data_IF_863294253233
#
_entry.id   IF_863294253233
#
_cell.length_a   1.000
_cell.length_b   1.000
_cell.length_c   1.000
_cell.angle_alpha   90.00
_cell.angle_beta   90.00
_cell.angle_gamma   90.00
#
_symmetry.space_group_name_H-M   'P 1'
#
loop_
_entity.id
_entity.type
_entity.pdbx_description
1 polymer ?
#
# COMPACT_ATOMS: atom_id res chain seq x y z
N UNK A 1 6.14 -0.65 30.84
CA UNK A 1 6.42 -1.39 29.83
C UNK A 1 6.06 -0.73 28.62
N UNK A 2 7.22 -1.46 27.60
CA UNK A 2 7.10 -1.39 26.27
C UNK A 2 5.50 -1.60 25.90
N UNK A 3 4.66 -0.58 24.86
CA UNK A 3 3.11 -1.31 24.25
C UNK A 3 3.82 -2.11 23.60
N UNK A 4 3.18 -2.93 23.12
CA UNK A 4 2.81 -4.13 21.86
C UNK A 4 2.92 -3.20 20.31
N UNK A 5 3.30 -4.10 19.32
CA UNK A 5 3.08 -4.16 17.76
C UNK A 5 1.54 -4.54 17.76
N UNK A 6 1.15 -4.66 16.77
CA UNK A 6 -0.37 -5.32 16.84
C UNK A 6 0.09 -5.58 14.99
N UNK A 7 -0.04 -6.84 14.59
CA UNK A 7 -0.04 -7.82 13.25
C UNK A 7 -1.76 -7.52 13.01
N UNK A 8 -1.28 -7.09 11.56
CA UNK A 8 -3.53 -7.10 11.27
C UNK A 8 -3.09 -8.05 9.75
N UNK A 9 -3.76 -9.38 10.02
CA UNK A 9 -3.63 -10.14 9.20
C UNK A 9 -5.08 -9.74 8.30
N UNK A 10 -4.79 -9.49 6.88
CA UNK A 10 -5.58 -9.12 5.73
C UNK A 10 -6.23 -10.52 5.13
N UNK A 11 -4.91 -10.74 4.66
CA UNK A 11 -4.66 -12.50 4.00
C UNK A 11 -3.67 -11.94 2.91
N UNK A 12 -3.47 -12.84 1.96
CA UNK A 12 -2.38 -12.76 0.72
C UNK A 12 -1.14 -14.38 1.28
N UNK A 13 -0.49 -14.17 0.39
CA UNK A 13 0.65 -15.32 -0.01
C UNK A 13 1.08 -15.59 1.54
N UNK A 14 1.72 -14.57 1.99
CA UNK A 14 2.94 -14.57 3.47
C UNK A 14 1.73 -16.18 4.42
N UNK A 15 0.67 -15.79 4.35
CA UNK A 15 -0.10 -16.44 5.28
C UNK A 15 -0.73 -17.79 5.06
N UNK A 16 -0.31 -18.05 3.71
CA UNK A 16 -0.39 -19.41 2.89
C UNK A 16 0.19 -20.59 3.71
N UNK A 17 -0.51 -21.52 3.83
CA UNK A 17 0.43 -22.90 3.64
C UNK A 17 -0.45 -24.35 2.49
N UNK A 18 0.08 -24.95 2.52
CA UNK A 18 -0.35 -26.19 1.49
C UNK A 18 -0.88 -27.18 2.72
N UNK A 19 -2.43 -27.10 1.98
CA UNK A 19 -3.16 -28.14 2.89
C UNK A 19 -2.41 -29.83 2.80
N UNK A 20 -1.86 -30.47 3.54
CA UNK A 20 -1.75 -31.36 3.22
C UNK A 20 -2.12 -32.73 2.58
N UNK A 21 -3.43 -32.88 2.64
CA UNK A 21 -4.09 -33.53 2.02
C UNK A 21 -4.61 -33.37 0.22
N UNK A 22 -4.82 -32.10 -0.07
CA UNK A 22 -5.09 -31.52 -1.11
C UNK A 22 -4.00 -30.89 -1.88
N UNK A 23 -2.73 -30.52 -0.98
CA UNK A 23 -1.87 -29.84 -2.38
C UNK A 23 -2.28 -28.46 -2.15
N UNK A 24 -3.47 -27.85 -2.17
CA UNK A 24 -3.94 -26.39 -2.15
C UNK A 24 -3.48 -25.55 -1.41
N UNK A 25 -3.47 -24.51 -1.44
CA UNK A 25 -2.85 -23.36 -0.72
C UNK A 25 -4.48 -22.69 -0.05
N UNK A 26 -4.04 -22.57 1.44
CA UNK A 26 -5.10 -22.40 2.35
C UNK A 26 -4.44 -21.46 3.30
N UNK A 27 -5.47 -20.76 3.77
CA UNK A 27 -5.12 -19.59 4.69
C UNK A 27 -4.83 -19.87 6.38
N UNK A 28 -3.92 -19.54 6.78
CA UNK A 28 -3.90 -20.11 7.96
C UNK A 28 -3.58 -18.68 9.51
N UNK A 29 -4.10 -19.17 10.57
CA UNK A 29 -4.34 -18.30 11.71
C UNK A 29 -2.34 -17.68 12.30
N UNK A 30 -2.40 -16.65 12.40
CA UNK A 30 -1.09 -15.92 13.33
C UNK A 30 -0.14 -16.36 13.63
N UNK A 31 -0.99 -17.48 14.60
CA UNK A 31 -0.04 -18.53 15.90
C UNK A 31 0.29 -19.54 15.03
N UNK A 32 -0.05 -19.98 13.87
CA UNK A 32 0.92 -20.53 12.82
C UNK A 32 1.97 -19.80 12.47
N UNK A 33 1.22 -19.01 11.90
CA UNK A 33 2.57 -17.46 11.53
C UNK A 33 4.01 -17.80 12.19
N UNK A 34 3.69 -17.52 13.74
CA UNK A 34 4.60 -17.33 14.50
C UNK A 34 5.50 -18.69 15.14
N UNK A 35 4.85 -19.88 14.72
CA UNK A 35 5.57 -21.20 14.73
C UNK A 35 6.71 -21.30 13.32
N UNK A 36 6.11 -20.65 12.73
CA UNK A 36 6.63 -20.81 11.43
C UNK A 36 8.21 -19.64 11.13
N UNK A 37 7.49 -18.69 12.13
CA UNK A 37 9.00 -17.45 12.97
C UNK A 37 9.00 -17.51 14.33
N UNK A 38 9.83 -18.77 14.40
CA UNK A 38 10.45 -18.50 16.25
C UNK A 38 11.00 -17.44 16.44
N UNK A 39 11.89 -16.46 15.83
CA UNK A 39 12.58 -15.81 15.82
C UNK A 39 11.11 -14.28 15.98
N UNK A 40 10.29 -14.40 15.92
CA UNK A 40 9.17 -13.49 16.43
C UNK A 40 9.39 -13.07 17.88
N UNK A 41 9.27 -14.42 19.10
CA UNK A 41 9.66 -14.26 20.18
C UNK A 41 10.75 -14.10 20.91
N UNK A 42 11.66 -13.64 20.34
CA UNK A 42 13.31 -12.82 20.44
C UNK A 42 13.21 -11.35 20.64
N UNK A 43 11.61 -11.18 20.02
CA UNK A 43 11.47 -9.39 20.01
C UNK A 43 11.51 -9.12 21.67
N UNK A 44 11.92 -8.34 22.34
CA UNK A 44 12.10 -7.84 23.71
C UNK A 44 10.49 -6.99 24.01
N UNK A 45 9.36 -7.29 23.41
CA UNK A 45 7.96 -6.71 23.81
C UNK A 45 7.34 -7.46 23.26
N UNK A 46 5.60 -7.48 23.36
CA UNK A 46 4.76 -8.44 22.87
C UNK A 46 4.53 -7.80 21.11
N UNK A 47 3.77 -9.22 20.95
CA UNK A 47 3.43 -8.90 19.57
C UNK A 47 1.77 -9.49 19.48
N UNK A 48 1.09 -8.48 19.17
CA UNK A 48 0.03 -8.88 19.16
C UNK A 48 -0.95 -8.92 17.76
N UNK A 49 -2.01 -9.99 17.50
CA UNK A 49 -2.54 -10.16 16.10
C UNK A 49 -4.00 -10.27 16.50
N UNK A 50 -4.41 -9.32 14.99
CA UNK A 50 -5.61 -9.59 14.96
C UNK A 50 -5.88 -9.88 13.29
N UNK A 51 -6.74 -11.03 13.51
CA UNK A 51 -7.10 -11.56 12.10
C UNK A 51 -8.40 -11.27 11.64
N UNK A 52 -8.47 -10.42 10.01
CA UNK A 52 -9.65 -10.30 9.90
C UNK A 52 -10.85 -11.19 9.93
N UNK A 53 -11.92 -11.34 10.04
CA UNK A 53 -13.24 -11.75 9.92
C UNK A 53 -13.17 -12.66 8.31
N UNK A 54 -12.92 -12.00 7.36
CA UNK A 54 -12.78 -12.85 6.02
C UNK A 54 -11.67 -12.68 5.46
N UNK A 55 -10.83 -13.58 5.02
CA UNK A 55 -9.33 -13.68 4.58
C UNK A 55 -9.50 -12.91 3.27
N UNK A 56 -9.05 -12.01 2.55
CA UNK A 56 -9.46 -11.77 1.32
C UNK A 56 -7.85 -12.07 0.71
N UNK A 57 -8.63 -12.60 -1.06
CA UNK A 57 -7.28 -12.37 -1.98
C UNK A 57 -6.99 -11.04 -2.41
N UNK A 58 -5.85 -10.16 -2.88
CA UNK A 58 -5.83 -9.26 -2.92
C UNK A 58 -6.21 -8.49 -4.28
N UNK A 59 -6.56 -9.42 -5.14
CA UNK A 59 -7.04 -9.54 -6.35
C UNK A 59 -8.76 -9.02 -5.73
N UNK A 60 -9.42 -9.40 -4.95
CA UNK A 60 -10.71 -9.08 -4.93
C UNK A 60 -10.66 -7.99 -4.10
N UNK A 61 -9.84 -7.18 -3.63
CA UNK A 61 -9.88 -6.38 -2.44
C UNK A 61 -11.04 -5.21 -2.97
N UNK A 62 -11.82 -4.72 -2.21
CA UNK A 62 -12.63 -3.51 -2.14
C UNK A 62 -12.58 -2.46 -1.25
N UNK A 63 -12.80 -1.02 -1.37
CA UNK A 63 -12.42 0.30 -0.69
C UNK A 63 -12.97 -0.12 0.41
N UNK A 64 -13.97 -1.04 1.01
CA UNK A 64 -14.53 -1.09 2.55
C UNK A 64 -13.46 -1.74 3.21
N UNK A 65 -12.37 -2.48 2.89
CA UNK A 65 -11.27 -2.57 3.50
C UNK A 65 -10.35 -1.85 3.96
N UNK A 66 -10.06 -0.90 2.94
CA UNK A 66 -9.34 0.36 3.96
C UNK A 66 -9.78 1.27 4.82
N UNK A 67 -11.73 1.27 4.95
CA UNK A 67 -12.37 1.73 5.93
C UNK A 67 -12.50 1.19 6.86
N UNK A 68 -11.62 -0.77 6.84
CA UNK A 68 -11.90 -1.48 7.80
C UNK A 68 -10.50 -1.00 8.52
N UNK A 69 -9.44 -1.36 8.27
CA UNK A 69 -8.23 -1.14 8.83
C UNK A 69 -7.59 0.02 9.16
N UNK A 70 -8.55 1.02 8.49
CA UNK A 70 -8.64 2.66 9.43
C UNK A 70 -9.09 2.64 10.95
N UNK A 71 -10.51 1.97 10.74
CA UNK A 71 -11.11 1.74 12.33
C UNK A 71 -10.31 0.83 13.02
N UNK A 72 -9.79 -0.42 12.34
CA UNK A 72 -9.06 -1.19 13.33
C UNK A 72 -8.03 -0.06 14.16
N UNK A 73 -7.14 0.23 13.43
CA UNK A 73 -5.91 1.08 13.47
C UNK A 73 -5.90 2.47 14.46
N UNK A 74 -6.96 3.03 14.41
CA UNK A 74 -7.70 3.94 15.19
C UNK A 74 -7.91 3.45 16.53
N UNK A 75 -9.07 2.31 16.54
CA UNK A 75 -9.48 1.47 18.36
C UNK A 75 -8.60 1.51 18.82
N UNK A 76 -7.54 0.66 17.80
CA UNK A 76 -5.79 0.00 18.84
C UNK A 76 -5.02 1.39 19.27
N UNK A 77 -4.80 2.55 18.50
CA UNK A 77 -3.91 3.45 18.48
C UNK A 77 -2.86 3.82 19.63
N UNK A 78 -4.15 4.11 20.42
CA UNK A 78 -3.42 4.18 21.90
C UNK A 78 -2.55 3.18 22.56
N UNK A 79 -3.38 1.91 22.40
CA UNK A 79 -2.86 0.79 23.07
C UNK A 79 -1.28 -0.18 22.37
N UNK A 80 -1.35 0.53 21.25
CA UNK A 80 0.24 -0.13 20.29
C UNK A 80 0.90 0.98 20.23
N UNK A 81 2.15 0.46 19.84
CA UNK A 81 3.49 1.51 19.61
C UNK A 81 3.46 1.59 18.16
N UNK A 82 3.20 0.56 17.19
CA UNK A 82 2.93 0.44 15.47
C UNK A 82 2.29 -0.84 15.50
N UNK A 83 1.93 -0.77 13.76
CA UNK A 83 0.84 -1.10 13.06
C UNK A 83 1.44 -2.18 12.04
N UNK A 84 1.59 -3.84 12.10
CA UNK A 84 2.16 -4.11 10.77
C UNK A 84 0.60 -5.06 9.99
N UNK A 85 0.68 -4.49 8.72
CA UNK A 85 -0.42 -5.08 7.85
C UNK A 85 0.09 -6.36 6.97
N UNK A 86 -0.33 -7.42 7.02
CA UNK A 86 -0.12 -8.69 6.57
C UNK A 86 -1.19 -8.85 4.84
N UNK A 87 -0.66 -8.26 3.60
CA UNK A 87 -1.30 -8.27 2.78
C UNK A 87 -0.93 -8.84 2.05
N UNK A 88 -2.11 -9.52 0.75
CA UNK A 88 -1.16 -9.59 -0.65
C UNK A 88 -0.99 -8.48 -1.51
N UNK A 89 0.30 -9.16 -2.17
CA UNK A 89 0.97 -8.17 -2.98
C UNK A 89 0.51 -7.26 -4.20
N UNK A 90 -1.11 -7.79 -4.95
CA UNK A 90 -1.36 -7.54 -6.55
C UNK A 90 -1.60 -6.21 -5.92
N UNK A 91 -2.07 -6.00 -4.52
CA UNK A 91 -2.89 -4.16 -4.50
C UNK A 91 -2.51 -3.62 -3.76
N UNK A 92 -1.29 -4.35 -2.59
CA UNK A 92 -0.86 -3.30 -1.79
C UNK A 92 -0.66 -2.33 -1.92
N UNK A 93 0.16 -1.76 -2.81
CA UNK A 93 0.45 -0.24 -3.19
C UNK A 93 -0.62 0.27 -2.90
N UNK A 94 -1.93 0.26 -3.87
CA UNK A 94 -3.26 0.51 -4.01
C UNK A 94 -3.58 1.22 -2.25
N UNK A 95 -3.56 -0.53 -1.25
CA UNK A 95 -4.01 -0.08 0.08
C UNK A 95 -2.96 0.42 0.81
N UNK A 96 -1.76 0.87 1.13
CA UNK A 96 -0.60 1.66 0.57
C UNK A 96 -1.22 3.12 0.97
N UNK A 97 -1.37 3.58 -0.37
CA UNK A 97 -1.58 5.02 -0.76
C UNK A 97 -2.90 4.94 0.03
N UNK A 98 -3.67 4.61 -0.45
CA UNK A 98 -5.09 5.03 0.15
C UNK A 98 -5.08 5.17 1.60
N UNK A 99 -4.33 3.85 2.63
CA UNK A 99 -4.28 4.62 3.90
C UNK A 99 -3.78 5.61 4.20
N UNK A 100 -2.42 6.12 3.55
CA UNK A 100 -1.89 7.38 3.48
C UNK A 100 -2.50 8.50 3.45
N UNK A 101 -3.39 8.97 2.60
CA UNK A 101 -4.58 9.85 2.39
C UNK A 101 -5.89 9.43 3.09
N UNK A 102 -5.88 8.55 3.74
CA UNK A 102 -7.27 8.19 5.00
C UNK A 102 -7.14 8.76 6.15
N UNK A 103 -5.49 7.97 6.58
CA UNK A 103 -5.38 8.40 8.28
C UNK A 103 -4.43 9.61 7.92
N UNK A 104 -5.06 10.82 9.28
CA UNK A 104 -4.45 12.07 9.19
C UNK A 104 -3.52 11.92 10.77
N UNK A 105 -3.01 12.70 10.70
CA UNK A 105 -1.67 13.26 12.00
C UNK A 105 -1.60 11.89 12.38
N UNK A 106 -0.97 10.79 12.04
CA UNK A 106 -0.06 9.56 12.29
C UNK A 106 1.25 9.91 13.30
N UNK A 107 1.42 9.45 13.72
CA UNK A 107 2.33 9.74 14.61
C UNK A 107 3.13 8.11 15.07
N UNK A 108 2.96 7.62 14.72
CA UNK A 108 3.25 6.19 14.88
C UNK A 108 3.05 5.06 13.22
N UNK A 109 3.90 4.16 13.18
CA UNK A 109 4.31 3.52 12.20
C UNK A 109 3.03 2.73 11.41
N UNK A 110 2.15 2.53 10.51
CA UNK A 110 1.96 1.61 9.45
C UNK A 110 2.87 0.72 8.33
N UNK A 111 3.00 -0.27 8.83
CA UNK A 111 4.07 -1.25 7.61
C UNK A 111 2.98 -2.07 7.27
N UNK A 112 2.39 -2.21 5.47
CA UNK A 112 2.53 -2.68 4.96
C UNK A 112 3.54 -3.40 4.43
N UNK A 113 3.04 -5.01 5.00
CA UNK A 113 4.21 -6.32 3.91
C UNK A 113 3.32 -7.51 3.68
N UNK A 114 4.06 -8.11 2.55
CA UNK A 114 3.47 -9.55 2.14
C UNK A 114 5.02 -10.20 1.93
N UNK A 115 4.76 -10.94 1.05
CA UNK A 115 5.45 -11.87 0.14
C UNK A 115 5.48 -12.91 -1.30
N UNK A 116 5.85 -13.06 -1.72
CA UNK A 116 6.17 -14.08 -3.10
C UNK A 116 5.21 -15.77 -2.88
N UNK A 117 6.25 -15.40 -1.93
CA UNK A 117 5.68 -17.24 -1.48
C UNK A 117 5.24 -17.20 -0.49
N UNK A 118 4.38 -18.35 0.04
CA UNK A 118 4.34 -18.66 1.38
C UNK A 118 5.24 -18.51 2.47
N UNK A 119 4.97 -18.38 3.54
CA UNK A 119 5.81 -17.74 4.57
C UNK A 119 6.85 -20.14 5.04
N UNK A 120 6.03 -20.79 4.59
CA UNK A 120 6.27 -21.99 5.41
C UNK A 120 7.34 -22.49 4.22
N UNK A 121 7.47 -21.77 3.28
CA UNK A 121 8.18 -22.41 1.98
C UNK A 121 9.48 -22.33 1.87
N UNK A 122 10.88 -23.42 1.83
CA UNK A 122 12.12 -23.27 1.91
C UNK A 122 12.84 -21.77 1.33
N UNK A 123 11.90 -21.15 0.36
CA UNK A 123 12.73 -20.00 -0.15
C UNK A 123 12.33 -18.80 -0.07
N UNK A 124 11.40 -18.79 0.82
CA UNK A 124 10.08 -17.52 1.84
C UNK A 124 10.98 -16.13 1.65
N UNK A 125 10.32 -15.09 0.77
CA UNK A 125 10.82 -13.89 1.71
C UNK A 125 10.20 -13.13 2.35
N UNK A 126 8.70 -14.10 2.83
CA UNK A 126 8.03 -13.75 3.88
C UNK A 126 8.87 -13.80 5.22
N UNK A 127 9.42 -14.57 5.72
CA UNK A 127 10.51 -14.12 7.24
C UNK A 127 10.74 -12.87 7.06
N UNK A 128 11.49 -12.84 6.81
CA UNK A 128 12.46 -11.39 6.38
C UNK A 128 11.94 -10.38 6.55
N UNK A 129 10.49 -10.15 5.25
CA UNK A 129 10.02 -9.18 5.38
C UNK A 129 8.78 -9.03 7.07
N UNK A 130 8.91 -9.81 7.21
CA UNK A 130 7.83 -9.89 8.54
C UNK A 130 8.87 -9.93 9.68
N UNK A 131 9.84 -10.31 10.02
CA UNK A 131 11.23 -9.78 11.11
C UNK A 131 10.84 -8.06 10.66
N UNK A 132 11.74 -7.85 9.61
CA UNK A 132 11.98 -6.54 9.47
C UNK A 132 10.86 -5.44 9.51
N UNK A 133 9.58 -5.99 9.09
CA UNK A 133 8.47 -4.81 9.04
C UNK A 133 8.19 -4.69 10.37
N UNK A 134 8.16 -5.41 11.86
CA UNK A 134 8.38 -5.79 12.91
C UNK A 134 8.84 -4.92 13.60
N UNK A 135 10.11 -4.87 13.39
CA UNK A 135 11.20 -4.26 13.98
C UNK A 135 11.24 -2.95 13.01
N UNK A 136 10.60 -2.19 12.38
CA UNK A 136 10.82 -1.14 11.95
C UNK A 136 9.01 -0.48 12.83
N UNK A 137 8.08 -1.26 12.88
CA UNK A 137 7.25 -0.84 13.39
C UNK A 137 7.26 -0.76 15.24
N UNK A 138 8.24 -1.30 15.55
CA UNK A 138 8.93 -1.47 17.31
C UNK A 138 9.70 0.19 17.01
N UNK A 139 10.45 0.34 16.03
CA UNK A 139 11.78 1.33 16.15
C UNK A 139 11.53 3.13 16.72
N UNK A 140 11.73 2.65 17.71
CA UNK A 140 11.65 4.98 18.14
C UNK A 140 13.12 4.75 19.13
N UNK A 141 13.15 6.49 18.64
CA UNK A 141 14.29 6.96 19.29
C UNK A 141 13.21 7.93 20.70
N UNK A 142 13.49 7.34 21.98
CA UNK A 142 12.42 7.93 22.69
C UNK A 142 11.07 7.42 23.30
N UNK A 143 10.96 8.56 23.33
CA UNK A 143 8.30 8.83 22.39
C UNK A 143 8.55 8.82 21.08
N UNK A 144 9.41 9.26 20.13
CA UNK A 144 9.11 9.26 19.06
C UNK A 144 9.34 7.58 18.21
N UNK A 145 8.53 7.49 17.22
CA UNK A 145 8.28 6.87 16.38
C UNK A 145 9.39 6.90 14.85
N UNK A 146 10.50 6.38 15.04
CA UNK A 146 11.09 6.47 13.25
C UNK A 146 10.83 7.05 12.59
N UNK A 147 9.59 6.33 12.17
CA UNK A 147 9.12 6.39 10.54
C UNK A 147 7.57 6.23 11.61
N UNK A 148 7.18 7.84 11.64
CA UNK A 148 5.53 7.73 11.74
C UNK A 148 4.41 8.16 10.41
N UNK A 149 4.80 6.80 9.66
CA UNK A 149 4.12 7.03 8.26
C UNK A 149 3.49 5.44 7.90
N UNK A 150 2.57 5.53 6.87
CA UNK A 150 2.01 4.37 6.17
C UNK A 150 3.16 4.14 5.44
N UNK A 151 3.66 2.76 4.97
CA UNK A 151 4.66 2.56 4.47
C UNK A 151 4.51 0.91 4.05
N UNK A 152 5.27 0.49 3.00
CA UNK A 152 5.38 -0.61 2.34
C UNK A 152 7.18 -0.84 2.73
N UNK A 153 6.73 -2.34 3.78
CA UNK A 153 8.61 -2.44 3.72
C UNK A 153 8.24 -3.79 2.99
N UNK A 154 9.18 -4.14 1.48
CA UNK A 154 9.39 -5.48 0.73
C UNK A 154 10.83 -5.70 0.44
N UNK A 155 11.20 -6.73 0.49
CA UNK A 155 12.84 -6.76 0.20
C UNK A 155 13.55 -6.32 0.95
N UNK A 156 14.58 -5.59 0.74
CA UNK A 156 15.61 -4.84 1.66
C UNK A 156 15.28 -3.34 1.76
N UNK A 157 13.86 -2.75 1.11
CA UNK A 157 13.79 -1.58 1.29
C UNK A 157 12.43 -1.30 2.08
N UNK A 158 12.22 -0.14 2.92
CA UNK A 158 11.18 0.52 3.05
C UNK A 158 10.84 1.99 2.29
N UNK A 159 10.04 1.95 1.61
CA UNK A 159 8.98 2.96 0.68
C UNK A 159 7.82 3.44 1.65
N UNK A 160 7.40 5.01 1.25
CA UNK A 160 6.43 5.60 1.60
C UNK A 160 5.68 5.12 0.76
N UNK A 161 4.24 4.69 1.27
CA UNK A 161 3.26 3.89 0.91
C UNK A 161 2.60 4.78 -0.45
N UNK A 162 2.33 6.31 0.03
CA UNK A 162 1.96 6.63 -1.64
C UNK A 162 2.57 6.49 -2.59
N UNK A 163 4.46 6.73 -2.51
CA UNK A 163 5.02 6.61 -3.25
C UNK A 163 5.22 5.44 -4.06
N UNK A 164 4.99 4.06 -3.83
CA UNK A 164 4.99 2.60 -3.75
C UNK A 164 4.27 2.23 -5.59
N UNK A 165 5.05 0.95 -6.04
CA UNK A 165 4.36 0.53 -6.72
C UNK A 165 4.73 -0.46 -7.12
N UNK A 166 4.15 -1.80 -7.31
CA UNK A 166 4.45 -3.45 -8.10
C UNK A 166 5.39 -3.27 -8.89
N UNK A 167 6.36 -3.53 -9.54
CA UNK A 167 6.95 -3.31 -10.80
C UNK A 167 6.96 -4.93 -11.33
N UNK A 168 6.78 -6.30 -10.45
CA UNK A 168 7.53 -7.05 -10.89
C UNK A 168 7.11 -7.74 -10.36
N UNK A 169 6.09 -9.75 -10.61
CA UNK A 169 5.45 -10.13 -10.51
C UNK A 169 6.16 -11.41 -10.25
N UNK A 170 7.03 -11.48 -9.97
CA UNK A 170 8.12 -12.66 -10.12
C UNK A 170 9.21 -12.87 -9.50
N UNK A 171 10.08 -11.44 -9.53
CA UNK A 171 10.98 -11.04 -8.43
C UNK A 171 10.88 -10.63 -6.91
N UNK A 172 11.66 -11.26 -5.85
CA UNK A 172 11.85 -10.71 -4.47
C UNK A 172 11.81 -9.31 -4.40
N UNK A 173 12.31 -8.53 -5.32
CA UNK A 173 12.55 -7.14 -5.66
C UNK A 173 11.10 -6.43 -6.30
N UNK A 174 10.04 -7.02 -5.79
CA UNK A 174 8.80 -6.51 -6.41
C UNK A 174 8.00 -5.12 -6.71
N UNK A 175 8.68 -4.29 -5.37
CA UNK A 175 8.29 -3.10 -5.39
C UNK A 175 9.42 -1.86 -5.51
N UNK A 176 8.67 -0.88 -6.26
CA UNK A 176 9.85 0.33 -6.09
C UNK A 176 8.83 1.38 -5.71
N UNK A 177 10.12 2.83 -5.49
CA UNK A 177 9.36 4.11 -5.57
C UNK A 177 10.42 4.96 -6.62
N UNK A 178 9.62 5.14 -7.48
CA UNK A 178 10.50 6.15 -8.60
C UNK A 178 11.11 7.25 -8.27
N UNK A 179 9.95 8.61 -7.75
CA UNK A 179 9.97 9.50 -7.70
C UNK A 179 10.33 9.79 -5.85
N UNK A 180 10.50 9.01 -5.55
CA UNK A 180 10.52 9.52 -4.41
C UNK A 180 11.77 8.01 -3.66
N UNK A 181 13.00 8.61 -2.88
CA UNK A 181 13.89 7.59 -2.10
C UNK A 181 13.23 7.09 -0.87
N UNK A 182 13.94 5.28 -1.11
CA UNK A 182 13.07 4.73 0.12
C UNK A 182 13.71 5.72 1.30
N UNK A 183 13.02 4.70 2.40
CA UNK A 183 12.85 5.75 3.77
C UNK A 183 14.09 5.13 4.92
N UNK A 184 14.35 3.66 4.37
CA UNK A 184 15.00 2.73 4.77
C UNK A 184 15.78 1.69 4.14
N UNK A 185 16.92 1.32 4.33
CA UNK A 185 17.37 0.15 3.41
C UNK A 185 17.92 -1.16 4.59
N UNK A 186 17.14 -1.77 4.29
CA UNK A 186 17.28 -2.90 5.32
C UNK A 186 18.26 -4.14 4.89
N UNK A 187 19.51 -4.29 5.85
CA UNK A 187 21.08 -5.46 6.15
C UNK A 187 20.84 -5.84 7.52
N UNK A 188 22.37 -6.15 7.50
CA UNK A 188 22.59 -6.49 9.14
C UNK A 188 22.27 -5.57 10.13
N UNK A 189 22.43 -4.20 9.43
CA UNK A 189 21.58 -2.89 10.12
C UNK A 189 20.29 -1.89 9.60
N UNK A 190 19.48 -1.60 9.92
CA UNK A 190 18.26 -0.79 9.05
C UNK A 190 18.95 0.37 8.95
N UNK A 191 19.15 0.97 7.96
CA UNK A 191 19.95 2.63 7.37
C UNK A 191 18.49 3.21 7.52
N UNK A 192 18.03 4.37 8.21
CA UNK A 192 16.66 5.14 7.82
C UNK A 192 17.27 6.51 7.33
N UNK A 193 16.77 7.16 5.86
CA UNK A 193 16.84 8.00 5.77
C UNK A 193 15.82 9.02 6.68
N UNK A 194 16.49 9.89 7.40
CA UNK A 194 16.17 10.43 8.29
C UNK A 194 15.71 12.17 7.35
N UNK A 195 15.95 12.73 5.93
CA UNK A 195 15.91 13.51 5.47
C UNK A 195 14.93 12.98 4.47
N UNK A 196 14.18 11.94 4.47
CA UNK A 196 13.41 11.53 3.77
C UNK A 196 11.99 10.97 4.49
N UNK A 197 12.25 11.31 5.68
CA UNK A 197 10.86 10.60 6.64
C UNK A 197 10.21 11.81 6.66
N UNK A 198 8.86 11.65 7.06
CA UNK A 198 8.03 13.08 6.80
C UNK A 198 7.64 13.36 8.68
N UNK A 199 8.54 14.09 9.09
CA UNK A 199 8.66 14.70 10.86
C UNK A 199 7.76 15.58 10.61
N UNK A 200 6.65 16.57 10.06
CA UNK A 200 5.79 17.45 10.43
C UNK A 200 5.20 17.56 11.49
N UNK A 201 5.55 18.24 12.12
CA UNK A 201 4.72 18.28 13.77
C UNK A 201 3.10 17.85 13.55
N UNK A 202 2.87 17.25 14.10
CA UNK A 202 1.38 16.88 14.35
C UNK A 202 0.91 17.83 15.62
N UNK A 203 -0.24 18.45 15.22
CA UNK A 203 -0.45 18.68 16.30
C UNK A 203 -2.16 18.65 16.89
N UNK A 204 -2.88 18.01 15.84
CA UNK A 204 -4.20 17.15 16.38
C UNK A 204 -4.01 15.97 16.40
N UNK A 205 -4.97 15.12 17.06
CA UNK A 205 -5.48 13.49 17.06
C UNK A 205 -5.38 12.86 16.05
N UNK A 206 -4.51 11.86 16.05
CA UNK A 206 -4.98 11.08 14.79
C UNK A 206 -6.76 10.91 14.18
N UNK A 207 -6.47 10.72 12.87
CA UNK A 207 -7.79 10.51 12.53
C UNK A 207 -8.40 9.98 11.30
N UNK A 208 -9.52 9.46 10.55
CA UNK A 208 -9.41 8.83 9.09
C UNK A 208 -10.85 9.89 8.83
N UNK A 209 -10.36 10.13 7.33
CA UNK A 209 -11.47 10.46 6.62
C UNK A 209 -11.70 8.94 5.50
N UNK A 210 -12.47 8.15 5.62
CA UNK A 210 -12.69 6.99 5.02
C UNK A 210 -13.84 7.29 4.11
N UNK A 211 -14.19 8.73 3.15
CA UNK A 211 -15.19 8.55 2.32
C UNK A 211 -14.34 8.96 0.83
N UNK A 212 -14.62 7.67 0.55
CA UNK A 212 -13.87 7.63 -1.09
C UNK A 212 -15.12 7.82 -1.95
N UNK A 213 -14.83 8.13 -2.67
CA UNK A 213 -16.10 7.98 -4.51
C UNK A 213 -15.19 6.67 -5.02
N UNK A 214 -15.92 5.97 -5.45
CA UNK A 214 -15.58 5.21 -6.48
C UNK A 214 -15.95 5.35 -8.31
N UNK A 215 -16.82 6.44 -8.34
CA UNK A 215 -17.18 7.31 -9.40
C UNK A 215 -15.99 7.39 -9.89
N UNK A 216 -14.80 6.83 -10.44
CA UNK A 216 -14.04 7.29 -11.34
C UNK A 216 -13.50 6.13 -12.42
N UNK A 217 -12.91 6.78 -13.27
CA UNK A 217 -12.09 6.02 -14.37
C UNK A 217 -10.87 5.76 -14.80
N UNK A 218 -9.77 5.09 -15.00
CA UNK A 218 -8.67 5.44 -15.72
C UNK A 218 -9.01 5.82 -17.34
N UNK A 219 -8.46 6.40 -18.06
CA UNK A 219 -7.94 6.64 -19.08
C UNK A 219 -6.66 6.57 -19.96
N UNK A 220 -6.02 5.51 -20.07
CA UNK A 220 -4.97 5.56 -20.65
C UNK A 220 -4.60 5.35 -22.55
N UNK A 221 -4.07 6.51 -22.96
CA UNK A 221 -4.38 6.81 -24.21
C UNK A 221 -3.25 6.15 -25.04
N UNK A 222 -3.41 5.71 -26.20
CA UNK A 222 -2.70 5.46 -27.10
C UNK A 222 -2.59 5.31 -28.58
N UNK A 223 -1.63 5.23 -29.24
CA UNK A 223 -1.81 5.30 -30.71
C UNK A 223 -2.69 4.90 -31.34
N UNK A 224 -3.65 5.12 -32.03
CA UNK A 224 -4.87 4.84 -32.82
C UNK A 224 -6.12 3.89 -32.02
N UNK A 225 -5.67 4.90 -31.09
CA UNK A 225 -7.32 4.92 -29.95
C UNK A 225 -8.57 5.78 -30.55
N UNK A 226 -9.29 4.88 -30.89
CA UNK A 226 -10.44 5.47 -31.33
C UNK A 226 -11.20 6.56 -30.65
N UNK A 227 -12.17 7.42 -31.18
CA UNK A 227 -13.19 8.16 -29.99
C UNK A 227 -13.83 7.14 -29.62
N UNK A 228 -14.51 6.60 -29.92
CA UNK A 228 -15.73 5.69 -29.25
C UNK A 228 -15.49 5.30 -28.28
N UNK A 229 -13.80 4.83 -27.32
CA UNK A 229 -13.56 4.64 -26.74
C UNK A 229 -13.53 5.58 -25.39
N UNK A 230 -13.17 7.09 -25.91
CA UNK A 230 -13.29 8.21 -24.79
C UNK A 230 -14.98 8.83 -24.69
N UNK A 231 -15.84 7.92 -25.84
CA UNK A 231 -16.74 8.25 -25.76
C UNK A 231 -17.72 7.14 -24.72
N UNK A 232 -17.26 6.04 -24.59
CA UNK A 232 -18.04 5.28 -23.53
C UNK A 232 -16.68 5.48 -22.20
N UNK A 233 -15.79 5.64 -21.95
CA UNK A 233 -15.25 6.29 -20.81
C UNK A 233 -15.84 7.25 -20.21
N UNK A 234 -16.08 8.39 -20.80
CA UNK A 234 -17.37 9.65 -20.49
C UNK A 234 -18.24 9.79 -20.49
N UNK A 235 -18.91 9.12 -20.81
CA UNK A 235 -20.13 8.51 -21.10
C UNK A 235 -20.58 7.31 -19.91
N UNK A 236 -19.92 7.37 -18.92
CA UNK A 236 -20.06 6.51 -18.15
C UNK A 236 -21.17 6.91 -16.85
N UNK A 237 -22.54 6.44 -16.62
CA UNK A 237 -23.28 7.61 -15.89
C UNK A 237 -22.63 7.64 -14.21
N UNK A 238 -22.54 8.91 -13.94
CA UNK A 238 -22.52 9.65 -12.69
C UNK A 238 -20.91 9.63 -12.30
N UNK A 239 -20.03 9.71 -13.59
CA UNK A 239 -18.99 9.67 -13.49
C UNK A 239 -18.13 10.96 -12.69
N UNK A 240 -17.55 11.03 -11.92
CA UNK A 240 -16.82 12.30 -11.21
C UNK A 240 -16.10 13.08 -11.88
N UNK A 241 -14.73 11.66 -11.63
CA UNK A 241 -13.00 11.96 -12.22
C UNK A 241 -12.85 10.62 -13.33
N UNK A 242 -11.69 11.19 -14.15
CA UNK A 242 -11.07 10.62 -15.06
C UNK A 242 -9.18 10.76 -14.75
N UNK A 243 -8.85 9.65 -14.32
CA UNK A 243 -7.13 9.93 -14.52
C UNK A 243 -6.93 9.47 -15.83
N UNK A 244 -6.43 10.43 -16.39
CA UNK A 244 -5.98 10.69 -17.99
C UNK A 244 -4.14 10.48 -17.77
N UNK A 245 -4.11 9.29 -18.22
CA UNK A 245 -2.44 8.77 -18.39
C UNK A 245 -2.08 9.02 -20.13
N UNK A 246 -1.28 10.39 -20.10
CA UNK A 246 -0.69 10.95 -21.27
C UNK A 246 0.36 10.33 -21.21
N UNK A 247 1.39 10.74 -23.05
CA UNK A 247 3.02 10.04 -22.94
C UNK A 247 3.42 11.24 -22.26
N UNK A 248 4.84 10.88 -21.86
CA UNK A 248 6.12 11.30 -21.61
C UNK A 248 6.12 12.35 -20.48
N UNK A 249 6.18 13.73 -20.66
CA UNK A 249 5.65 15.18 -19.65
C UNK A 249 4.26 15.37 -19.76
N UNK A 250 3.10 14.78 -20.26
CA UNK A 250 1.94 15.63 -20.51
C UNK A 250 1.37 15.36 -21.73
N UNK A 251 2.17 15.10 -22.60
CA UNK A 251 1.51 14.80 -23.96
C UNK A 251 0.55 14.29 -24.55
N UNK A 252 -0.33 14.72 -25.02
CA UNK A 252 -1.66 14.12 -25.47
C UNK A 252 -1.90 14.49 -27.18
N UNK A 253 -2.65 13.56 -27.63
CA UNK A 253 -3.51 14.04 -29.42
C UNK A 253 -3.79 15.72 -28.89
N UNK A 254 -3.11 16.31 -30.07
CA UNK A 254 -3.83 17.56 -30.43
C UNK A 254 -4.47 18.10 -31.28
N UNK A 255 -5.21 16.80 -32.37
CA UNK A 255 -6.53 16.87 -32.85
C UNK A 255 -7.87 17.40 -32.00
N UNK A 256 -8.88 18.27 -32.93
CA UNK A 256 -9.99 18.54 -32.64
C UNK A 256 -10.49 18.13 -31.61
N UNK A 257 -10.95 16.61 -32.67
CA UNK A 257 -12.05 15.54 -31.82
C UNK A 257 -11.43 15.16 -30.26
N UNK A 258 -10.50 15.00 -29.69
CA UNK A 258 -9.27 14.82 -28.64
C UNK A 258 -10.04 16.18 -27.48
N UNK A 259 -9.51 17.09 -28.32
CA UNK A 259 -9.36 18.48 -27.45
C UNK A 259 -10.82 18.67 -27.16
N UNK A 260 -11.83 18.61 -28.00
CA UNK A 260 -13.28 18.99 -27.75
C UNK A 260 -13.86 18.04 -26.82
N UNK A 261 -13.53 16.30 -26.85
CA UNK A 261 -14.00 15.38 -25.46
C UNK A 261 -13.50 15.82 -24.67
N UNK A 262 -12.51 16.42 -24.24
CA UNK A 262 -11.34 16.50 -22.75
C UNK A 262 -12.46 17.85 -22.28
N UNK A 263 -12.80 19.06 -23.27
CA UNK A 263 -13.16 20.21 -23.10
C UNK A 263 -14.94 19.99 -22.61
N UNK A 264 -15.78 18.92 -23.12
CA UNK A 264 -16.85 18.40 -23.21
C UNK A 264 -16.98 17.66 -21.89
N UNK A 265 -16.05 17.05 -21.11
CA UNK A 265 -16.06 16.44 -19.67
C UNK A 265 -16.04 17.30 -18.91
N UNK A 266 -15.18 18.34 -19.02
CA UNK A 266 -14.80 19.55 -18.11
C UNK A 266 -15.65 20.08 -18.01
N UNK A 267 -16.60 20.40 -18.75
CA UNK A 267 -18.02 21.36 -19.12
C UNK A 267 -19.22 20.26 -17.97
N UNK A 268 -18.88 19.18 -18.28
CA UNK A 268 -19.68 18.36 -16.99
C UNK A 268 -19.08 18.65 -15.39
N UNK A 269 -18.59 19.31 -15.42
CA UNK A 269 -17.67 19.28 -13.69
C UNK A 269 -17.31 18.05 -13.43
N UNK A 270 -16.75 17.18 -14.43
CA UNK A 270 -16.03 15.81 -14.19
C UNK A 270 -14.39 16.23 -14.30
N UNK A 271 -14.04 16.04 -12.94
CA UNK A 271 -12.46 16.62 -12.63
C UNK A 271 -11.29 15.47 -14.03
N UNK A 272 -10.51 16.16 -14.14
CA UNK A 272 -9.62 15.36 -14.63
C UNK A 272 -7.86 15.23 -14.65
N UNK A 273 -7.36 14.64 -13.77
CA UNK A 273 -6.19 14.10 -13.53
C UNK A 273 -5.23 13.97 -14.63
N UNK A 274 -4.17 15.03 -15.19
CA UNK A 274 -3.59 14.54 -16.04
C UNK A 274 -2.43 13.76 -15.24
N UNK A 275 -1.48 12.36 -15.55
CA UNK A 275 -0.79 11.69 -15.25
C UNK A 275 0.06 11.74 -16.05
N UNK A 276 1.26 10.67 -16.12
CA UNK A 276 2.11 10.03 -17.15
C UNK A 276 1.98 8.88 -17.30
N UNK A 277 2.20 7.95 -18.40
CA UNK A 277 2.35 6.95 -18.53
C UNK A 277 3.78 6.17 -18.00
N UNK A 278 4.69 7.15 -18.14
CA UNK A 278 5.79 6.78 -17.09
C UNK A 278 5.95 6.35 -15.91
N UNK A 279 6.68 5.21 -15.58
CA UNK A 279 6.75 5.39 -14.34
C UNK A 279 7.44 6.31 -13.27
N UNK A 280 8.76 6.64 -13.91
CA UNK A 280 9.39 7.66 -13.37
C UNK A 280 9.15 9.16 -14.31
N UNK A 281 9.31 10.10 -13.52
CA UNK A 281 9.13 11.65 -13.87
C UNK A 281 7.59 12.06 -13.10
N UNK A 282 7.15 13.36 -13.94
CA UNK A 282 6.08 14.46 -13.64
C UNK A 282 5.53 14.60 -14.95
N UNK A 283 4.48 14.93 -14.51
CA UNK A 283 3.83 15.79 -15.57
C UNK A 283 3.68 17.14 -15.65
N UNK A 284 5.01 18.00 -16.72
CA UNK A 284 4.77 18.86 -16.63
C UNK A 284 3.38 20.42 -16.59
N UNK A 285 3.39 21.20 -16.34
CA UNK A 285 2.10 22.57 -16.70
C UNK A 285 2.58 23.42 -17.26
#
# INVERSE_FOLDING_TARGET
MTKPVLIIYTGGTIGMVNDPETGALCPFNFDQIACEVPEIKEFGFTIDSYTLPEIIDSSDLQPQLWKDLCSIILKNYDDYRGFVVLHGTDTMAYSAAALSFMLNNLTKPVIFTGSQLPIGKIRTDGKENLIAAIEIAAAYDQEKAIVPEVCILFGDKLFRGNRTTKINAESFDAFQSFNYPALANIGIHIHYDYSAIDYTPRTELVSAFCDVDTNIAILKIFPGMRPEVIDAVTGIPGLKGIILETYGSGNAPTNKVFLNKVKEVLSKGIFVYNVTQCQGGSVEM
#
